data_IF_896828390131
#
_entry.id   IF_896828390131
#
_cell.length_a   1.000
_cell.length_b   1.000
_cell.length_c   1.000
_cell.angle_alpha   90.00
_cell.angle_beta   90.00
_cell.angle_gamma   90.00
#
_symmetry.space_group_name_H-M   'P 1'
#
loop_
_entity.id
_entity.type
_entity.pdbx_description
1 polymer ?
#
# COMPACT_ATOMS: atom_id res chain seq x y z
N UNK A 1 -62.57 19.34 -24.18
CA UNK A 1 -62.21 17.98 -24.81
C UNK A 1 -61.39 17.91 -26.74
N UNK A 2 -60.08 17.52 -26.77
CA UNK A 2 -59.76 16.89 -27.67
C UNK A 2 -59.68 17.93 -28.97
N UNK A 3 -58.16 18.25 -29.28
CA UNK A 3 -58.07 18.52 -30.43
C UNK A 3 -56.34 18.49 -30.45
N UNK A 4 -55.96 17.61 -31.95
CA UNK A 4 -55.15 16.44 -32.30
C UNK A 4 -54.23 17.23 -32.35
N UNK A 5 -52.91 16.28 -32.38
CA UNK A 5 -51.61 16.32 -32.65
C UNK A 5 -51.17 15.92 -34.71
N UNK A 6 -50.49 16.68 -34.94
CA UNK A 6 -50.02 16.46 -36.55
C UNK A 6 -49.29 18.02 -36.42
N UNK A 7 -47.82 17.76 -36.23
CA UNK A 7 -47.09 17.78 -37.25
C UNK A 7 -45.68 17.87 -37.78
N UNK A 8 -45.68 17.41 -39.29
CA UNK A 8 -44.53 16.86 -40.15
C UNK A 8 -43.33 18.04 -39.78
N UNK A 9 -42.09 17.50 -39.20
CA UNK A 9 -41.04 18.53 -40.06
C UNK A 9 -39.83 17.96 -40.94
N UNK A 10 -39.93 18.01 -42.10
CA UNK A 10 -38.70 17.87 -42.91
C UNK A 10 -37.60 18.65 -42.74
N UNK A 11 -36.60 18.02 -42.79
CA UNK A 11 -35.17 19.31 -42.87
C UNK A 11 -33.85 18.18 -43.97
N UNK A 12 -33.40 19.13 -44.49
CA UNK A 12 -32.80 19.18 -45.55
C UNK A 12 -30.76 18.57 -45.24
N UNK A 13 -30.76 18.02 -46.02
CA UNK A 13 -29.21 17.73 -46.44
C UNK A 13 -28.04 18.70 -45.86
N UNK A 14 -27.06 18.02 -45.69
CA UNK A 14 -25.69 18.86 -45.36
C UNK A 14 -24.36 17.90 -45.54
N UNK A 15 -23.82 17.73 -46.48
CA UNK A 15 -22.18 17.22 -46.39
C UNK A 15 -21.33 18.09 -46.43
N UNK A 16 -20.36 17.57 -45.78
CA UNK A 16 -19.10 18.52 -46.08
C UNK A 16 -17.88 17.40 -45.57
N UNK A 17 -16.78 17.40 -46.40
CA UNK A 17 -15.24 16.73 -46.18
C UNK A 17 -14.44 17.80 -44.63
N UNK A 18 -14.06 16.81 -43.97
CA UNK A 18 -13.48 17.05 -42.59
C UNK A 18 -12.21 16.17 -42.94
N UNK A 19 -10.81 16.66 -43.21
CA UNK A 19 -10.04 15.55 -42.89
C UNK A 19 -9.40 16.01 -41.67
N UNK A 20 -8.33 14.74 -41.30
CA UNK A 20 -7.24 14.71 -40.42
C UNK A 20 -7.14 13.37 -39.87
N UNK A 21 -5.85 12.96 -39.84
CA UNK A 21 -4.81 12.27 -39.85
C UNK A 21 -4.86 11.61 -38.18
N UNK A 22 -4.97 10.42 -37.78
CA UNK A 22 -3.64 10.44 -37.03
C UNK A 22 -3.88 8.62 -36.39
N UNK A 23 -2.81 8.00 -36.50
CA UNK A 23 -2.50 7.24 -35.36
C UNK A 23 -3.00 5.87 -35.19
N UNK A 24 -2.77 4.65 -36.19
CA UNK A 24 -2.77 3.24 -35.33
C UNK A 24 -1.83 3.32 -33.98
N UNK A 25 -2.36 2.16 -32.84
CA UNK A 25 -2.95 1.69 -32.67
C UNK A 25 -3.05 1.03 -31.56
N UNK A 26 -3.88 1.45 -30.47
CA UNK A 26 -3.69 0.67 -29.07
C UNK A 26 -4.99 -0.48 -29.11
N UNK A 27 -4.07 -1.53 -28.45
CA UNK A 27 -5.18 -2.78 -29.03
C UNK A 27 -6.02 -2.96 -28.09
N UNK A 28 -7.38 -3.40 -28.05
CA UNK A 28 -8.50 -3.68 -27.65
C UNK A 28 -8.54 -4.45 -26.55
N UNK A 29 -9.40 -3.76 -25.33
CA UNK A 29 -9.26 -4.03 -24.08
C UNK A 29 -10.70 -3.69 -24.35
N UNK A 30 -11.64 -4.85 -24.50
CA UNK A 30 -13.43 -4.87 -24.35
C UNK A 30 -14.20 -4.68 -23.03
N UNK A 31 -14.28 -3.01 -23.03
CA UNK A 31 -15.26 -2.71 -21.49
C UNK A 31 -16.47 -3.70 -21.80
N UNK A 32 -16.39 -4.64 -20.51
CA UNK A 32 -17.81 -5.61 -20.31
C UNK A 32 -18.43 -4.76 -19.10
N UNK A 33 -19.14 -3.38 -18.83
CA UNK A 33 -19.37 -3.01 -18.09
C UNK A 33 -20.48 -3.89 -17.53
N UNK A 34 -20.27 -3.99 -16.42
CA UNK A 34 -21.34 -4.92 -15.02
C UNK A 34 -20.81 -4.51 -13.51
N UNK A 35 -21.01 -4.21 -13.20
CA UNK A 35 -20.91 -3.57 -12.18
C UNK A 35 -22.13 -4.76 -10.92
N UNK A 36 -21.32 -5.22 -9.96
CA UNK A 36 -22.00 -5.89 -8.84
C UNK A 36 -22.23 -5.15 -7.53
N UNK A 37 -23.23 -4.84 -7.20
CA UNK A 37 -23.76 -4.31 -6.09
C UNK A 37 -23.74 -5.49 -5.54
N UNK A 38 -22.65 -5.58 -4.04
CA UNK A 38 -22.87 -6.52 -3.15
C UNK A 38 -22.87 -5.90 -1.43
N UNK A 39 -23.71 -6.17 -1.31
CA UNK A 39 -24.75 -5.88 0.25
C UNK A 39 -23.28 -7.18 0.84
N UNK A 40 -23.12 -6.46 2.32
CA UNK A 40 -22.29 -6.86 2.88
C UNK A 40 -22.74 -8.18 3.32
N UNK A 41 -21.93 -9.36 3.87
CA UNK A 41 -21.36 -10.52 4.47
C UNK A 41 -20.20 -10.83 4.77
N UNK A 42 -19.39 -10.62 5.92
CA UNK A 42 -18.16 -11.40 6.39
C UNK A 42 -18.71 -12.69 6.59
N UNK A 43 -17.75 -13.66 5.91
CA UNK A 43 -17.86 -15.07 6.24
C UNK A 43 -16.36 -15.17 6.10
N UNK A 44 -15.84 -15.92 7.17
CA UNK A 44 -14.50 -16.15 7.82
C UNK A 44 -14.42 -17.56 7.36
N UNK A 45 -13.56 -17.66 6.11
CA UNK A 45 -12.94 -18.61 5.53
C UNK A 45 -11.55 -19.27 6.48
N UNK A 46 -12.11 -20.47 7.07
CA UNK A 46 -10.55 -21.35 8.20
C UNK A 46 -10.41 -22.13 7.16
N UNK A 47 -9.01 -22.72 7.28
CA UNK A 47 -8.11 -24.03 6.90
C UNK A 47 -7.81 -24.17 8.63
N UNK A 48 -7.18 -25.29 8.74
CA UNK A 48 -6.84 -25.83 9.41
C UNK A 48 -4.91 -25.90 9.76
N UNK A 49 -4.87 -25.64 10.97
CA UNK A 49 -3.43 -25.82 11.52
C UNK A 49 -2.56 -26.88 11.24
N UNK A 50 -1.33 -26.42 10.98
CA UNK A 50 0.14 -27.71 10.89
C UNK A 50 0.59 -27.15 12.16
N UNK A 51 0.98 -27.60 13.41
CA UNK A 51 1.76 -27.02 14.53
C UNK A 51 3.09 -27.27 14.02
N UNK A 52 4.11 -26.68 14.05
CA UNK A 52 5.92 -26.11 13.98
C UNK A 52 6.02 -25.86 15.53
N UNK A 53 7.06 -26.29 16.36
CA UNK A 53 7.34 -26.23 17.59
C UNK A 53 8.96 -25.77 17.40
N UNK A 54 9.26 -24.40 17.74
CA UNK A 54 10.43 -23.98 18.11
C UNK A 54 10.86 -24.54 19.83
N UNK A 55 12.70 -24.80 19.29
CA UNK A 55 13.42 -25.06 20.35
C UNK A 55 13.74 -23.43 20.41
N UNK A 56 13.70 -23.01 21.88
CA UNK A 56 14.54 -21.45 22.77
C UNK A 56 15.96 -22.21 23.02
N UNK A 57 16.74 -21.42 22.53
CA UNK A 57 18.10 -21.36 22.98
C UNK A 57 18.68 -20.16 23.60
N UNK A 58 18.78 -20.36 24.64
CA UNK A 58 19.53 -19.38 25.90
C UNK A 58 20.61 -19.15 25.57
N UNK A 59 21.24 -18.35 26.12
CA UNK A 59 22.98 -17.37 25.99
C UNK A 59 22.80 -16.25 26.07
N UNK A 60 22.94 -15.54 27.51
CA UNK A 60 24.18 -15.86 28.53
C UNK A 60 24.68 -14.63 28.32
N UNK A 61 25.19 -13.36 29.53
CA UNK A 61 25.55 -12.48 29.29
C UNK A 61 26.73 -12.00 29.76
N UNK A 62 27.30 -10.99 28.67
CA UNK A 62 28.77 -10.79 29.41
C UNK A 62 28.97 -9.13 29.67
N UNK A 63 29.26 -7.96 30.89
CA UNK A 63 29.05 -6.87 31.14
C UNK A 63 30.19 -6.09 30.44
N UNK A 64 29.86 -5.14 30.20
CA UNK A 64 31.29 -4.06 29.47
C UNK A 64 31.23 -2.68 30.66
N UNK A 65 31.71 -2.58 31.86
CA UNK A 65 32.23 -0.90 32.65
C UNK A 65 33.17 -0.28 31.94
N UNK A 66 32.74 0.91 31.23
CA UNK A 66 33.85 1.75 31.19
C UNK A 66 32.95 3.29 30.88
N UNK A 67 33.31 4.26 32.05
CA UNK A 67 32.38 5.50 32.19
C UNK A 67 33.54 6.04 31.11
N UNK A 68 32.94 6.89 30.64
CA UNK A 68 33.37 8.68 30.35
C UNK A 68 34.48 8.86 28.96
N UNK A 69 34.40 9.43 27.89
CA UNK A 69 34.60 10.88 27.85
C UNK A 69 33.85 11.40 26.36
N UNK A 70 33.42 12.86 26.43
CA UNK A 70 33.00 13.30 25.45
C UNK A 70 33.79 13.89 24.42
N UNK A 71 33.46 13.07 23.05
CA UNK A 71 33.89 13.55 22.02
C UNK A 71 33.07 13.38 20.39
N UNK A 72 32.22 14.19 20.07
CA UNK A 72 31.54 14.99 19.27
C UNK A 72 32.14 14.61 18.20
N UNK A 73 32.11 13.23 17.85
CA UNK A 73 32.69 13.22 16.56
C UNK A 73 31.17 12.80 15.90
N UNK A 74 30.76 13.59 14.97
CA UNK A 74 30.18 13.15 13.63
C UNK A 74 30.19 11.71 13.23
N UNK A 75 29.40 10.51 13.43
CA UNK A 75 29.62 9.54 13.07
C UNK A 75 28.24 9.90 11.72
N UNK A 76 29.08 9.75 10.66
CA UNK A 76 28.28 9.90 9.27
C UNK A 76 27.34 8.18 9.48
N UNK A 77 26.09 8.96 9.01
CA UNK A 77 25.13 7.80 8.98
C UNK A 77 25.36 6.92 7.80
N UNK A 78 25.54 5.44 7.74
CA UNK A 78 25.74 4.71 6.40
C UNK A 78 24.61 5.30 5.99
N UNK A 79 24.15 5.03 4.29
CA UNK A 79 23.72 6.02 3.60
C UNK A 79 22.06 4.43 3.71
N UNK A 80 22.28 3.79 4.66
CA UNK A 80 21.14 2.57 5.15
C UNK A 80 19.84 3.13 5.53
N UNK A 81 20.47 4.32 6.66
CA UNK A 81 19.57 5.50 7.29
C UNK A 81 18.51 6.20 5.98
N UNK A 82 19.19 6.55 5.14
CA UNK A 82 18.56 7.64 4.40
C UNK A 82 17.53 7.03 3.69
N UNK A 83 18.05 5.62 3.29
CA UNK A 83 16.69 5.03 2.86
C UNK A 83 15.56 4.94 3.24
N UNK A 84 15.27 4.55 4.89
CA UNK A 84 14.28 4.71 5.61
C UNK A 84 13.86 5.81 5.49
N UNK A 85 14.78 6.60 5.83
CA UNK A 85 13.87 8.23 6.32
C UNK A 85 13.04 8.63 4.74
N UNK A 86 14.00 8.14 3.79
CA UNK A 86 13.32 8.79 2.23
C UNK A 86 12.08 7.75 1.83
N UNK A 87 11.73 6.81 2.53
CA UNK A 87 10.23 6.19 2.24
C UNK A 87 9.32 6.60 3.17
N UNK A 88 9.85 6.77 4.59
CA UNK A 88 8.62 7.64 5.66
C UNK A 88 8.45 8.87 4.81
N UNK A 89 9.27 9.72 4.23
CA UNK A 89 8.84 11.03 3.84
C UNK A 89 7.65 11.12 2.89
N UNK A 90 7.96 10.09 1.91
CA UNK A 90 7.74 9.91 0.60
C UNK A 90 6.23 9.50 0.83
N UNK A 91 5.72 8.24 1.76
CA UNK A 91 4.76 7.77 2.66
C UNK A 91 3.86 9.25 3.02
N UNK A 92 3.93 9.99 3.77
CA UNK A 92 3.80 11.37 4.17
C UNK A 92 3.54 12.03 3.37
N UNK A 93 4.24 12.05 2.51
CA UNK A 93 3.81 12.95 1.31
C UNK A 93 2.54 12.83 -0.04
N UNK A 94 2.71 11.19 -0.14
CA UNK A 94 1.55 10.62 -0.46
C UNK A 94 0.34 11.01 0.74
N UNK A 95 0.08 10.92 1.73
CA UNK A 95 -0.86 10.77 2.36
C UNK A 95 -1.45 12.34 2.17
N UNK A 96 -0.56 13.28 2.33
CA UNK A 96 -1.30 14.47 1.66
C UNK A 96 -1.90 14.77 0.29
N UNK A 97 -2.12 13.72 -0.44
CA UNK A 97 -2.28 14.07 -2.43
C UNK A 97 -3.71 13.76 -2.17
N UNK A 98 -4.54 13.13 -1.09
CA UNK A 98 -5.57 12.65 -1.68
C UNK A 98 -5.93 11.73 -2.51
N UNK A 99 -5.21 10.85 -2.68
CA UNK A 99 -5.08 9.55 -3.41
C UNK A 99 -5.60 8.72 -3.16
N UNK A 100 -6.81 8.07 -4.21
CA UNK A 100 -8.23 7.39 -3.95
C UNK A 100 -7.43 6.17 -3.80
N UNK A 101 -8.47 5.34 -2.62
CA UNK A 101 -8.09 3.82 -3.16
C UNK A 101 -8.75 3.15 -4.26
N UNK A 102 -8.05 2.57 -4.99
CA UNK A 102 -8.40 1.86 -5.78
C UNK A 102 -7.61 0.27 -5.98
N UNK A 103 -8.46 -0.74 -5.42
CA UNK A 103 -8.48 -2.35 -5.97
C UNK A 103 -7.19 -2.27 -6.70
N UNK A 104 -6.42 -3.42 -6.80
CA UNK A 104 -5.07 -3.11 -7.89
C UNK A 104 -4.51 -2.59 -8.26
N UNK A 105 -4.88 -1.00 -7.56
CA UNK A 105 -4.49 0.25 -7.89
C UNK A 105 -2.69 0.31 -7.56
N UNK A 106 -1.78 0.98 -8.20
CA UNK A 106 -0.45 1.07 -8.10
C UNK A 106 0.04 2.84 -8.70
N UNK A 107 -0.70 3.75 -8.54
CA UNK A 107 0.03 4.74 -8.83
C UNK A 107 -0.85 5.81 -8.51
N UNK A 108 -0.33 7.29 -8.44
CA UNK A 108 -1.31 8.35 -8.11
C UNK A 108 -2.30 8.86 -8.37
N UNK A 109 -3.19 8.02 -9.31
CA UNK A 109 -4.52 7.97 -9.77
C UNK A 109 -5.28 7.07 -8.57
N UNK A 110 -5.05 5.93 -8.37
CA UNK A 110 -5.21 5.26 -7.63
C UNK A 110 -4.18 4.24 -6.84
N UNK A 111 -4.60 3.72 -5.49
CA UNK A 111 -3.51 2.51 -4.92
C UNK A 111 -4.61 2.02 -4.25
N UNK A 112 -3.72 0.50 -3.99
CA UNK A 112 -4.61 -0.29 -2.92
C UNK A 112 -3.47 -0.40 -2.16
N UNK A 113 -3.19 -1.25 -0.79
CA UNK A 113 -2.53 -1.16 0.27
C UNK A 113 -1.07 -1.41 -0.29
N UNK A 114 -0.94 -2.60 -1.35
CA UNK A 114 -0.13 -3.12 -1.52
C UNK A 114 0.90 -2.54 -2.63
N UNK A 115 -0.05 -1.61 -3.58
CA UNK A 115 0.58 -0.83 -4.67
C UNK A 115 1.14 0.35 -4.14
N UNK A 116 0.51 0.76 -2.83
CA UNK A 116 1.22 1.65 -2.03
C UNK A 116 2.48 1.69 -1.37
N UNK A 117 2.56 0.29 -1.21
CA UNK A 117 3.97 0.05 -0.10
C UNK A 117 4.84 0.32 -1.52
N UNK A 118 4.88 -1.14 -2.69
CA UNK A 118 5.45 -1.29 -3.82
C UNK A 118 6.06 0.17 -3.83
N UNK A 119 5.02 1.29 -4.46
CA UNK A 119 5.33 2.36 -4.61
C UNK A 119 6.12 3.04 -4.24
N UNK A 120 6.17 3.20 -3.03
CA UNK A 120 6.89 4.15 -2.05
C UNK A 120 8.13 3.21 -1.96
N UNK A 121 8.30 1.98 -1.28
CA UNK A 121 9.42 1.34 -1.94
C UNK A 121 10.71 1.58 -3.25
N UNK A 122 9.73 1.41 -4.46
CA UNK A 122 10.44 1.64 -5.09
C UNK A 122 10.93 2.47 -5.96
N UNK A 123 10.54 3.97 -5.30
CA UNK A 123 10.90 5.09 -5.69
C UNK A 123 11.85 5.91 -4.63
N UNK A 124 11.39 5.31 -3.70
CA UNK A 124 12.29 5.64 -2.33
C UNK A 124 14.19 5.05 -2.18
N UNK A 125 13.76 3.30 -2.32
CA UNK A 125 14.85 2.84 -1.62
C UNK A 125 15.31 1.59 -2.71
N UNK A 126 15.03 2.11 -3.93
CA UNK A 126 14.92 1.01 -5.34
C UNK A 126 14.57 -0.25 -5.10
N UNK A 127 13.53 -0.46 -4.33
CA UNK A 127 12.96 -2.01 -3.77
C UNK A 127 11.55 -2.41 -4.47
N UNK A 128 11.61 -3.74 -5.37
CA UNK A 128 9.99 -4.25 -5.56
C UNK A 128 10.24 -5.40 -4.37
N UNK A 129 8.59 -5.02 -3.39
CA UNK A 129 8.58 -5.49 -3.00
C UNK A 129 6.72 -6.45 -3.74
N UNK A 130 6.62 -6.23 -4.64
CA UNK A 130 5.34 -6.83 -5.21
C UNK A 130 4.28 -6.11 -4.97
N UNK A 131 3.03 -6.41 -5.85
CA UNK A 131 1.80 -6.21 -5.24
C UNK A 131 1.23 -7.55 -4.67
N UNK A 132 0.92 -7.81 -3.89
CA UNK A 132 0.45 -8.84 -3.21
C UNK A 132 1.27 -8.74 -1.71
N UNK A 133 0.40 -8.85 -0.73
CA UNK A 133 1.17 -8.83 1.04
C UNK A 133 1.26 -10.32 1.21
N UNK A 134 1.54 -11.01 0.64
CA UNK A 134 2.20 -12.01 1.21
C UNK A 134 3.53 -12.72 0.33
N UNK A 135 3.24 -11.88 -0.78
CA UNK A 135 4.73 -11.38 -1.42
C UNK A 135 5.15 -10.51 -0.51
N UNK A 136 4.94 -9.76 0.20
CA UNK A 136 5.70 -8.43 0.68
C UNK A 136 6.13 -9.06 1.80
N UNK A 137 5.46 -10.32 2.84
CA UNK A 137 5.99 -10.93 3.94
C UNK A 137 7.66 -11.33 3.81
N UNK A 138 7.41 -11.77 2.17
CA UNK A 138 8.89 -12.59 1.62
C UNK A 138 9.94 -12.12 1.74
N UNK A 139 10.02 -10.14 2.01
CA UNK A 139 10.62 -9.07 1.77
C UNK A 139 11.13 -8.65 3.27
N UNK A 140 10.53 -9.35 4.29
CA UNK A 140 11.09 -8.52 5.56
C UNK A 140 11.53 -9.94 6.04
N UNK A 141 11.96 -9.44 7.38
CA UNK A 141 12.43 -9.82 8.53
C UNK A 141 11.94 -10.00 9.70
N UNK A 142 10.71 -10.57 9.99
CA UNK A 142 9.42 -10.25 10.79
C UNK A 142 9.77 -10.26 12.32
N UNK A 143 9.04 -8.64 12.93
CA UNK A 143 9.26 -8.31 13.87
C UNK A 143 8.31 -8.71 15.15
N UNK A 144 8.12 -7.82 15.90
CA UNK A 144 6.82 -7.48 16.80
C UNK A 144 6.62 -6.04 16.71
N UNK A 145 5.41 -5.97 16.48
CA UNK A 145 4.72 -4.52 16.32
C UNK A 145 5.50 -3.42 17.49
N UNK A 146 5.49 -3.80 18.48
CA UNK A 146 6.20 -2.92 19.47
C UNK A 146 7.48 -2.55 19.16
N UNK A 147 8.45 -3.51 18.27
CA UNK A 147 10.03 -3.46 18.21
C UNK A 147 10.05 -2.23 16.46
N UNK A 148 8.85 -2.31 15.71
CA UNK A 148 8.37 -1.43 15.04
C UNK A 148 9.07 -0.10 14.66
N UNK A 149 9.97 0.18 13.56
CA UNK A 149 10.77 1.07 13.59
C UNK A 149 10.06 2.01 11.88
N UNK A 150 10.57 3.56 11.97
CA UNK A 150 10.15 4.03 10.59
C UNK A 150 10.57 3.54 9.37
N UNK A 151 9.83 3.11 8.74
CA UNK A 151 10.21 2.59 7.27
C UNK A 151 10.07 0.86 7.20
N UNK A 152 9.11 0.55 8.46
CA UNK A 152 9.08 -0.88 8.14
C UNK A 152 7.62 -0.98 7.77
N UNK A 153 6.98 -2.36 7.85
CA UNK A 153 6.01 -2.57 7.24
C UNK A 153 5.12 -3.20 8.49
N UNK A 154 3.44 -3.06 8.29
CA UNK A 154 2.83 -3.31 9.27
C UNK A 154 1.92 -4.48 8.68
N UNK A 155 1.16 -5.40 8.90
CA UNK A 155 0.74 -6.84 8.56
C UNK A 155 -0.53 -6.84 8.96
N UNK A 156 -1.92 -7.14 8.45
CA UNK A 156 -3.04 -7.51 8.93
C UNK A 156 -2.99 -9.16 8.18
N UNK A 157 -3.39 -9.98 9.34
CA UNK A 157 -3.85 -11.19 9.35
C UNK A 157 -2.38 -11.99 9.25
N UNK A 158 -2.69 -13.28 9.61
CA UNK A 158 -1.94 -14.81 9.85
C UNK A 158 -0.73 -14.79 8.76
N UNK A 159 0.41 -15.42 9.59
CA UNK A 159 1.28 -15.17 8.47
C UNK A 159 1.12 -16.00 6.75
N UNK A 160 0.90 -15.52 5.29
CA UNK A 160 0.75 -16.77 4.63
C UNK A 160 -0.81 -16.31 4.51
N UNK A 161 -1.55 -15.45 4.63
CA UNK A 161 -2.71 -15.18 4.82
C UNK A 161 -2.83 -13.75 5.10
N UNK A 162 -1.87 -12.79 4.76
CA UNK A 162 -1.97 -11.29 5.36
C UNK A 162 -2.87 -10.46 4.14
N UNK A 163 -4.31 -9.29 4.79
CA UNK A 163 -5.01 -9.25 3.57
C UNK A 163 -4.82 -7.75 4.12
N UNK A 164 -4.59 -6.98 4.66
CA UNK A 164 -3.42 -5.60 4.24
C UNK A 164 -2.12 -5.53 4.83
N UNK A 165 -1.24 -4.17 4.74
CA UNK A 165 -0.23 -3.99 4.69
C UNK A 165 0.09 -2.48 4.91
N UNK A 166 0.49 -1.80 5.51
CA UNK A 166 1.17 -0.01 5.73
C UNK A 166 2.31 -0.20 6.07
N UNK A 167 2.73 1.44 5.79
CA UNK A 167 4.17 1.89 5.91
C UNK A 167 4.16 2.47 7.47
N UNK A 168 5.09 1.77 8.50
CA UNK A 168 5.40 2.43 10.24
C UNK A 168 5.79 3.42 10.02
N UNK A 169 5.85 4.36 10.20
CA UNK A 169 6.57 6.47 10.07
C UNK A 169 6.32 6.45 11.68
N UNK A 170 6.91 5.82 12.50
CA UNK A 170 6.74 6.33 13.66
C UNK A 170 5.68 6.69 14.93
N UNK A 171 5.97 7.11 15.82
CA UNK A 171 5.04 7.88 16.23
C UNK A 171 3.57 6.71 16.53
N UNK A 172 3.65 5.34 16.71
CA UNK A 172 2.53 4.65 16.97
C UNK A 172 1.62 5.01 15.69
N UNK A 173 2.23 5.79 14.36
CA UNK A 173 1.43 5.85 13.03
C UNK A 173 2.07 5.13 12.19
N UNK A 174 0.89 4.84 10.88
CA UNK A 174 1.06 4.20 10.07
C UNK A 174 0.90 4.91 8.54
N UNK A 175 1.44 5.14 7.30
CA UNK A 175 0.47 5.34 6.01
C UNK A 175 0.18 4.40 5.26
N UNK A 176 -1.38 4.21 4.84
CA UNK A 176 -2.18 2.91 4.30
C UNK A 176 -3.11 3.52 3.53
N UNK A 177 -3.49 2.40 2.09
CA UNK A 177 -4.55 2.67 1.46
C UNK A 177 -5.58 2.18 1.95
N UNK A 178 -6.56 2.19 2.95
CA UNK A 178 -7.34 1.24 3.83
C UNK A 178 -8.19 0.60 2.95
N UNK A 179 -9.14 1.08 2.43
CA UNK A 179 -10.47 0.53 1.41
C UNK A 179 -11.25 1.31 0.40
N UNK A 180 -11.73 1.02 -0.15
CA UNK A 180 -12.95 1.75 -1.23
C UNK A 180 -13.72 2.97 -0.47
N UNK A 181 -13.94 4.30 -1.13
CA UNK A 181 -14.19 5.34 -0.94
C UNK A 181 -13.10 6.13 0.49
N UNK A 182 -12.17 5.47 0.93
CA UNK A 182 -11.01 6.37 1.76
C UNK A 182 -9.68 6.78 0.74
N UNK A 183 -9.16 7.95 1.24
CA UNK A 183 -7.31 7.83 0.32
C UNK A 183 -6.91 7.36 1.08
N UNK A 184 -5.30 7.27 0.18
CA UNK A 184 -4.04 7.45 1.19
C UNK A 184 -3.93 8.00 2.08
N UNK A 185 -3.89 7.51 3.64
CA UNK A 185 -3.84 8.89 5.06
C UNK A 185 -2.85 8.29 5.66
N UNK A 186 -2.53 9.15 6.34
CA UNK A 186 -2.02 8.74 7.70
C UNK A 186 -2.76 8.12 8.84
N UNK A 187 -2.38 7.02 9.85
CA UNK A 187 -3.38 6.69 10.69
C UNK A 187 -2.78 6.13 11.56
N UNK A 188 -3.22 5.94 12.96
CA UNK A 188 -2.67 5.65 14.50
C UNK A 188 -3.37 3.92 14.58
N UNK A 189 -2.00 3.17 14.88
CA UNK A 189 -2.74 2.26 15.88
C UNK A 189 -3.73 2.37 16.95
N UNK A 190 -4.07 1.58 16.96
CA UNK A 190 -5.60 1.36 17.61
C UNK A 190 -5.66 0.23 17.90
N UNK A 191 -6.69 -0.10 19.32
CA UNK A 191 -7.35 -1.85 19.18
C UNK A 191 -8.23 -1.78 19.00
N UNK A 192 -8.58 -1.44 17.81
CA UNK A 192 -9.95 -1.39 17.05
C UNK A 192 -9.61 -2.26 15.36
N UNK A 193 -8.11 -1.59 15.09
CA UNK A 193 -7.57 -2.24 14.14
C UNK A 193 -6.07 -2.59 14.34
N UNK A 194 -5.59 -3.46 15.10
CA UNK A 194 -4.23 -3.50 15.74
C UNK A 194 -3.52 -4.43 14.48
N UNK A 195 -2.45 -4.50 13.91
CA UNK A 195 -2.11 -4.97 12.95
C UNK A 195 -0.95 -6.11 13.78
N UNK A 196 -1.03 -7.84 13.08
CA UNK A 196 -0.84 -8.76 13.48
C UNK A 196 0.93 -8.76 13.61
N UNK A 197 1.30 -8.19 13.24
CA UNK A 197 2.95 -8.14 13.05
C UNK A 197 3.62 -6.90 12.06
N UNK A 198 4.91 -6.60 12.51
CA UNK A 198 5.76 -5.67 11.55
C UNK A 198 6.71 -6.32 10.73
N UNK A 199 7.41 -6.01 9.92
CA UNK A 199 8.30 -6.34 8.80
C UNK A 199 9.35 -5.22 8.90
N UNK A 200 10.87 -5.69 9.30
CA UNK A 200 11.88 -5.29 8.47
C UNK A 200 12.35 -5.41 7.22
N UNK A 201 11.92 -4.49 6.43
CA UNK A 201 12.16 -4.72 4.86
C UNK A 201 14.04 -5.15 4.48
N UNK A 202 13.95 -6.19 3.77
CA UNK A 202 15.52 -6.69 3.67
C UNK A 202 15.87 -6.07 2.91
N UNK A 203 17.34 -4.81 3.16
CA UNK A 203 17.71 -4.37 2.08
C UNK A 203 17.51 -2.95 2.16
N UNK A 204 16.41 -2.88 2.84
CA UNK A 204 16.32 -1.11 3.21
C UNK A 204 17.21 -0.44 4.40
N UNK A 205 17.68 -1.53 4.80
CA UNK A 205 18.69 -1.41 6.14
C UNK A 205 19.38 0.16 5.67
#
# INVERSE_FOLDING_TARGET
MKFHKGFLALAFAGAIFGGTAVSASADTYNQANSQPTYSTNYNYYQPTSYGYSYDQANNGSQAYNGQTTNTTTATSSTPTSDKAQSVVDLAKKLAGQNIPYVWGGESLSGMDCSGLTDYVFQKAANISLGHYTVTQESKVTTESVANAKPGDLLFWGGHGSTHHVAIYIGNNQYVAAPQPGQNVDIETINSAFMPSFAGHVNGLA
#
